data_IF_657538921232
#
_entry.id   IF_657538921232
#
_cell.length_a   1.000
_cell.length_b   1.000
_cell.length_c   1.000
_cell.angle_alpha   90.00
_cell.angle_beta   90.00
_cell.angle_gamma   90.00
#
_symmetry.space_group_name_H-M   'P 1'
#
loop_
_entity.id
_entity.type
_entity.pdbx_description
1 polymer ?
#
# COMPACT_ATOMS: atom_id res chain seq x y z
N UNK A 1 32.39 3.22 -51.63
CA UNK A 1 30.97 2.13 -50.65
C UNK A 1 30.08 1.90 -51.67
N UNK A 2 29.94 0.41 -51.06
CA UNK A 2 28.54 0.00 -52.14
C UNK A 2 27.35 0.07 -51.52
N UNK A 3 26.52 0.16 -52.50
CA UNK A 3 25.16 0.49 -51.91
C UNK A 3 24.54 -0.63 -51.31
N UNK A 4 25.10 -2.19 -51.46
CA UNK A 4 25.04 -3.61 -50.23
C UNK A 4 25.51 -3.17 -48.69
N UNK A 5 26.56 -2.19 -48.44
CA UNK A 5 27.17 -2.10 -46.98
C UNK A 5 26.60 -1.01 -46.93
N UNK A 6 25.65 -0.44 -47.49
CA UNK A 6 24.62 1.40 -46.46
C UNK A 6 23.61 0.35 -46.26
N UNK A 7 23.09 -0.69 -47.09
CA UNK A 7 21.76 -1.11 -46.98
C UNK A 7 21.74 -1.99 -45.64
N UNK A 8 22.98 -2.91 -45.28
CA UNK A 8 23.33 -3.72 -44.11
C UNK A 8 23.53 -2.55 -43.06
N UNK A 9 24.05 -1.56 -43.27
CA UNK A 9 24.62 -0.75 -41.93
C UNK A 9 23.34 -0.21 -41.67
N UNK A 10 22.21 0.05 -42.29
CA UNK A 10 20.59 1.09 -42.15
C UNK A 10 19.96 -0.20 -41.40
N UNK A 11 19.88 -1.68 -42.06
CA UNK A 11 19.56 -2.92 -41.39
C UNK A 11 20.06 -3.05 -39.76
N UNK A 12 21.35 -2.81 -39.77
CA UNK A 12 21.65 -2.72 -38.26
C UNK A 12 21.50 -1.99 -37.18
N UNK A 13 20.95 -0.72 -38.09
CA UNK A 13 20.26 0.31 -36.76
C UNK A 13 19.67 0.56 -36.81
N UNK A 14 18.41 0.42 -37.37
CA UNK A 14 16.87 -0.45 -37.76
C UNK A 14 17.28 -1.45 -36.10
N UNK A 15 17.86 -1.99 -36.25
CA UNK A 15 17.71 -2.98 -34.84
C UNK A 15 18.26 -2.54 -33.81
N UNK A 16 19.04 -2.09 -33.65
CA UNK A 16 19.44 -1.09 -32.61
C UNK A 16 18.58 -0.16 -31.93
N UNK A 17 17.68 0.55 -32.90
CA UNK A 17 16.85 1.80 -32.22
C UNK A 17 15.73 0.37 -31.85
N UNK A 18 15.34 -0.50 -32.67
CA UNK A 18 14.36 -1.20 -32.36
C UNK A 18 14.57 -1.95 -30.71
N UNK A 19 15.44 -2.07 -30.29
CA UNK A 19 16.11 -2.36 -29.26
C UNK A 19 16.22 -1.71 -28.42
N UNK A 20 16.16 -0.43 -28.43
CA UNK A 20 16.60 0.77 -27.50
C UNK A 20 14.79 1.24 -27.05
N UNK A 21 13.92 1.16 -28.25
CA UNK A 21 13.08 1.61 -27.69
C UNK A 21 11.87 0.38 -27.15
N UNK A 22 12.58 -1.04 -27.68
CA UNK A 22 11.55 -1.76 -26.46
C UNK A 22 12.70 -1.83 -25.12
N UNK A 23 13.30 -1.11 -25.01
CA UNK A 23 13.96 -0.97 -23.57
C UNK A 23 13.62 0.23 -22.69
N UNK A 24 13.16 1.16 -23.12
CA UNK A 24 12.26 2.13 -22.63
C UNK A 24 10.55 1.89 -23.12
N UNK A 25 10.35 2.02 -21.35
CA UNK A 25 8.68 1.76 -20.92
C UNK A 25 7.69 3.13 -21.72
N UNK A 26 8.34 4.34 -21.46
CA UNK A 26 7.25 5.14 -22.70
C UNK A 26 7.81 4.43 -24.23
N UNK A 27 8.73 4.24 -24.79
CA UNK A 27 8.23 4.10 -26.19
C UNK A 27 7.73 2.35 -25.90
N UNK A 28 7.64 1.31 -25.21
CA UNK A 28 6.90 0.33 -25.64
C UNK A 28 5.51 1.16 -24.77
N UNK A 29 5.27 1.73 -24.28
CA UNK A 29 3.59 2.49 -24.01
C UNK A 29 3.49 3.44 -25.41
N UNK A 30 3.90 3.82 -25.72
CA UNK A 30 3.90 4.72 -27.43
C UNK A 30 3.16 3.65 -28.30
N UNK A 31 4.07 2.36 -28.54
CA UNK A 31 4.04 1.47 -29.32
C UNK A 31 2.48 0.68 -29.54
N UNK A 32 2.14 0.06 -27.73
CA UNK A 32 1.25 -0.62 -27.36
C UNK A 32 0.14 0.24 -27.91
N UNK A 33 -0.09 1.39 -27.18
CA UNK A 33 -1.21 2.72 -27.85
C UNK A 33 -1.79 2.85 -28.95
N UNK A 34 -0.61 3.05 -29.84
CA UNK A 34 -0.96 3.37 -31.66
C UNK A 34 -1.17 1.88 -31.91
N UNK A 35 -0.91 0.58 -31.42
CA UNK A 35 -1.24 -0.42 -31.78
C UNK A 35 -2.33 -1.18 -31.63
N UNK A 36 -3.12 -0.64 -30.30
CA UNK A 36 -4.87 -0.51 -29.83
C UNK A 36 -5.37 0.61 -30.54
N UNK A 37 -5.10 1.59 -30.58
CA UNK A 37 -5.41 2.25 -31.42
C UNK A 37 -5.78 2.18 -33.10
N UNK A 38 -6.41 1.98 -33.75
CA UNK A 38 -6.84 1.90 -34.90
C UNK A 38 -5.86 0.94 -36.02
N UNK A 39 -4.93 -0.33 -35.01
CA UNK A 39 -4.06 -0.94 -35.33
C UNK A 39 -2.71 -0.19 -35.96
N UNK A 40 -2.81 1.29 -35.32
CA UNK A 40 -1.97 1.93 -35.72
C UNK A 40 -1.82 3.13 -37.19
N UNK A 41 -2.57 3.39 -37.23
CA UNK A 41 -2.85 3.95 -38.67
C UNK A 41 -3.16 5.38 -38.55
N UNK A 42 -3.36 5.89 -36.95
CA UNK A 42 -4.26 7.21 -37.30
C UNK A 42 -3.37 7.84 -36.26
N UNK A 43 -2.51 7.52 -35.26
CA UNK A 43 -1.71 8.06 -34.30
C UNK A 43 0.06 8.50 -35.23
N UNK A 44 0.11 9.19 -34.71
CA UNK A 44 1.66 10.07 -34.98
C UNK A 44 2.27 9.45 -33.87
N UNK A 45 3.38 8.40 -34.17
CA UNK A 45 4.08 7.89 -33.22
C UNK A 45 5.30 8.54 -32.32
N UNK A 46 5.77 9.79 -32.94
CA UNK A 46 7.15 10.36 -32.14
C UNK A 46 5.68 11.46 -31.67
N UNK A 47 4.81 12.01 -31.94
CA UNK A 47 4.01 13.17 -31.22
C UNK A 47 3.73 12.49 -30.25
N UNK A 48 3.07 11.08 -29.89
CA UNK A 48 2.56 10.47 -28.89
C UNK A 48 4.07 10.11 -27.81
N UNK A 49 4.80 9.77 -28.75
CA UNK A 49 6.55 9.91 -27.40
C UNK A 49 6.84 11.29 -26.76
N UNK A 50 6.71 12.06 -27.39
CA UNK A 50 6.88 13.63 -26.99
C UNK A 50 5.99 13.69 -25.97
N UNK A 51 4.68 13.63 -25.93
CA UNK A 51 3.51 13.77 -25.08
C UNK A 51 3.60 12.76 -23.85
N UNK A 52 3.97 11.31 -24.03
CA UNK A 52 4.64 10.84 -22.81
C UNK A 52 5.55 11.15 -22.23
N UNK A 53 6.52 11.69 -22.93
CA UNK A 53 7.57 11.96 -21.95
C UNK A 53 8.02 13.46 -20.96
N UNK A 54 6.81 14.45 -22.05
CA UNK A 54 6.19 15.72 -21.13
C UNK A 54 5.43 15.13 -19.81
N UNK A 55 4.06 14.24 -19.90
CA UNK A 55 3.92 13.25 -18.68
C UNK A 55 4.39 12.89 -18.14
N UNK A 56 6.02 11.73 -17.92
CA UNK A 56 6.39 11.46 -17.55
C UNK A 56 7.46 12.77 -16.18
N UNK A 57 7.88 13.48 -17.40
CA UNK A 57 8.83 14.66 -16.74
C UNK A 57 7.82 15.38 -15.68
N UNK A 58 6.75 16.23 -16.00
CA UNK A 58 5.51 16.79 -14.76
C UNK A 58 5.80 15.57 -13.92
N UNK A 59 5.30 14.49 -13.86
CA UNK A 59 5.64 13.23 -12.60
C UNK A 59 6.52 13.38 -11.59
N UNK A 60 7.87 13.80 -12.44
CA UNK A 60 9.33 13.45 -11.97
C UNK A 60 9.15 15.05 -10.84
N UNK A 61 8.45 16.15 -11.50
CA UNK A 61 8.84 17.63 -11.21
C UNK A 61 7.80 17.52 -9.95
N UNK A 62 6.87 16.38 -9.29
CA UNK A 62 6.24 16.31 -8.32
C UNK A 62 4.60 16.83 -8.64
N UNK A 63 3.91 16.73 -9.81
CA UNK A 63 2.77 17.16 -10.54
C UNK A 63 2.35 15.65 -10.56
N UNK A 64 1.58 15.12 -9.80
CA UNK A 64 0.42 14.37 -9.79
C UNK A 64 -1.03 14.34 -10.44
N UNK A 65 -1.55 15.96 -10.88
CA UNK A 65 -2.44 15.66 -11.80
C UNK A 65 -3.39 14.87 -12.57
N UNK A 66 -2.02 14.35 -13.11
CA UNK A 66 -2.45 13.32 -14.55
C UNK A 66 -2.98 12.28 -13.54
N UNK A 67 -2.05 11.61 -12.97
CA UNK A 67 -2.38 10.66 -12.16
C UNK A 67 -3.49 10.51 -11.27
N UNK A 68 -4.01 11.25 -11.05
CA UNK A 68 -5.21 11.71 -10.12
C UNK A 68 -6.53 11.32 -11.38
N UNK A 69 -6.15 12.17 -12.32
CA UNK A 69 -7.84 12.15 -13.21
C UNK A 69 -7.51 10.84 -14.28
N UNK A 70 -6.43 9.80 -14.20
CA UNK A 70 -6.15 8.59 -14.81
C UNK A 70 -6.74 7.65 -13.11
N UNK A 71 -6.71 7.56 -12.22
CA UNK A 71 -7.14 7.20 -10.79
C UNK A 71 -8.50 7.35 -10.88
N UNK A 72 -8.99 8.70 -10.87
CA UNK A 72 -10.37 8.94 -10.82
C UNK A 72 -11.25 8.27 -12.21
N UNK A 73 -10.58 8.21 -13.26
CA UNK A 73 -11.52 8.30 -15.00
C UNK A 73 -11.50 6.16 -14.12
N UNK A 74 -10.53 5.51 -14.54
CA UNK A 74 -10.53 4.34 -14.11
C UNK A 74 -11.37 3.61 -12.84
N UNK A 75 -11.66 4.59 -12.03
CA UNK A 75 -12.65 4.28 -10.65
C UNK A 75 -13.87 4.48 -11.33
N UNK A 76 -14.02 5.28 -12.17
CA UNK A 76 -15.81 6.02 -12.64
C UNK A 76 -15.76 4.56 -14.01
N UNK A 77 -15.13 4.17 -14.19
CA UNK A 77 -14.91 3.08 -15.26
C UNK A 77 -15.35 1.63 -14.80
N UNK A 78 -14.82 1.74 -13.26
CA UNK A 78 -14.96 0.26 -13.28
C UNK A 78 -16.19 0.02 -12.94
N UNK A 79 -17.08 1.62 -11.92
CA UNK A 79 -18.20 1.68 -11.40
C UNK A 79 -19.03 1.51 -12.33
N UNK A 80 -19.13 1.92 -13.39
CA UNK A 80 -19.97 1.67 -14.58
C UNK A 80 -19.49 0.40 -15.57
N UNK A 81 -19.09 -0.38 -15.10
CA UNK A 81 -18.78 -1.85 -15.48
C UNK A 81 -19.86 -2.60 -14.09
N UNK A 82 -19.56 -2.06 -13.07
CA UNK A 82 -20.79 -2.80 -12.34
C UNK A 82 -22.02 -2.54 -12.22
N UNK A 83 -22.02 -1.66 -12.61
CA UNK A 83 -23.94 -1.09 -13.24
C UNK A 83 -24.32 -1.89 -14.02
N UNK A 84 -23.72 -2.00 -15.43
CA UNK A 84 -23.50 -2.40 -16.59
C UNK A 84 -23.64 -4.03 -16.19
N UNK A 85 -22.87 -4.71 -15.48
CA UNK A 85 -22.93 -6.04 -15.32
C UNK A 85 -24.38 -6.40 -14.01
N UNK A 86 -24.67 -5.68 -13.56
CA UNK A 86 -25.91 -5.67 -12.70
C UNK A 86 -26.99 -5.13 -13.56
N UNK A 87 -27.35 -4.48 -14.88
CA UNK A 87 -28.41 -4.36 -15.10
C UNK A 87 -28.29 -5.97 -16.08
N UNK A 88 -26.96 -6.60 -16.91
CA UNK A 88 -27.42 -7.27 -17.46
C UNK A 88 -27.75 -8.54 -16.50
N UNK A 89 -27.49 -8.45 -15.10
CA UNK A 89 -28.02 -9.98 -13.83
C UNK A 89 -29.55 -9.80 -14.15
N UNK A 90 -30.77 -9.04 -14.85
CA UNK A 90 -32.08 -8.57 -14.44
C UNK A 90 -32.47 -9.57 -15.25
N UNK A 91 -31.74 -9.43 -16.45
CA UNK A 91 -32.48 -9.97 -17.68
C UNK A 91 -31.74 -11.82 -17.86
N UNK A 92 -31.16 -12.50 -17.12
CA UNK A 92 -30.61 -13.66 -17.09
C UNK A 92 -31.44 -14.87 -16.28
N UNK A 93 -31.35 -15.53 -17.24
CA UNK A 93 -32.05 -16.89 -16.36
C UNK A 93 -31.36 -18.08 -15.71
N UNK A 94 -30.01 -18.31 -16.89
CA UNK A 94 -29.47 -19.47 -16.59
C UNK A 94 -28.23 -18.89 -15.01
N UNK A 95 -27.88 -19.85 -13.90
CA UNK A 95 -27.49 -19.76 -13.27
C UNK A 95 -25.81 -19.57 -13.66
N UNK A 96 -25.51 -20.47 -14.13
CA UNK A 96 -23.79 -20.33 -15.01
C UNK A 96 -23.50 -18.99 -15.13
N UNK A 97 -24.59 -17.77 -15.66
CA UNK A 97 -24.63 -17.05 -16.04
C UNK A 97 -24.44 -15.97 -15.40
N UNK A 98 -25.34 -15.96 -14.62
CA UNK A 98 -25.67 -15.40 -12.88
C UNK A 98 -24.40 -15.46 -12.44
N UNK A 99 -23.63 -16.70 -12.38
CA UNK A 99 -22.62 -16.57 -11.48
C UNK A 99 -21.25 -15.73 -12.34
N UNK A 100 -21.01 -16.07 -13.65
CA UNK A 100 -19.80 -15.69 -13.98
C UNK A 100 -19.93 -13.87 -14.02
N UNK A 101 -21.34 -13.43 -14.30
CA UNK A 101 -21.94 -12.12 -14.56
C UNK A 101 -21.30 -11.49 -12.99
N UNK A 102 -21.78 -12.00 -12.57
CA UNK A 102 -21.81 -11.80 -10.88
C UNK A 102 -20.47 -11.57 -9.94
N UNK A 103 -19.63 -12.32 -10.32
CA UNK A 103 -18.36 -12.35 -10.44
C UNK A 103 -17.51 -11.21 -10.46
N UNK A 104 -18.35 -10.75 -12.07
CA UNK A 104 -16.63 -9.85 -12.84
C UNK A 104 -17.58 -8.64 -12.09
N UNK A 105 -19.04 -8.11 -11.64
CA UNK A 105 -19.56 -7.19 -11.08
C UNK A 105 -19.00 -6.74 -9.79
N UNK A 106 -18.91 -7.74 -8.70
CA UNK A 106 -18.18 -7.69 -7.70
C UNK A 106 -16.59 -7.37 -7.96
N UNK A 107 -16.11 -7.90 -8.76
CA UNK A 107 -14.56 -7.96 -8.82
C UNK A 107 -14.63 -6.34 -9.19
N UNK A 108 -15.30 -5.71 -10.46
CA UNK A 108 -14.87 -4.17 -10.52
C UNK A 108 -15.33 -3.49 -9.39
N UNK A 109 -16.27 -3.62 -8.40
CA UNK A 109 -16.73 -2.75 -7.41
C UNK A 109 -15.47 -2.93 -6.57
N UNK A 110 -14.56 -4.22 -6.18
CA UNK A 110 -13.73 -4.26 -5.68
C UNK A 110 -12.15 -3.80 -5.94
N UNK A 111 -11.96 -3.73 -7.00
CA UNK A 111 -10.68 -2.81 -7.46
C UNK A 111 -11.14 -1.29 -7.76
N UNK A 112 -13.03 -0.91 -7.84
CA UNK A 112 -12.72 0.61 -8.07
C UNK A 112 -12.37 1.13 -6.48
N UNK A 113 -13.00 0.31 -5.73
CA UNK A 113 -12.59 0.48 -3.89
C UNK A 113 -11.20 0.53 -3.84
N UNK A 114 -10.38 0.01 -4.41
CA UNK A 114 -8.94 0.03 -4.39
C UNK A 114 -8.36 0.67 -5.27
N UNK A 115 -8.57 1.79 -6.26
CA UNK A 115 -8.18 2.65 -6.75
C UNK A 115 -8.60 3.67 -6.78
N UNK A 116 -9.85 3.83 -5.76
CA UNK A 116 -9.94 4.95 -4.84
C UNK A 116 -8.75 5.45 -3.78
N UNK A 117 -9.02 4.16 -2.97
CA UNK A 117 -7.94 3.92 -1.63
C UNK A 117 -6.14 4.46 -2.20
N UNK A 118 -5.94 4.27 -3.38
CA UNK A 118 -4.37 4.40 -3.76
C UNK A 118 -4.81 5.81 -3.88
N UNK A 119 -6.11 6.41 -5.04
CA UNK A 119 -6.40 8.11 -4.49
C UNK A 119 -5.98 8.99 -3.33
N UNK A 120 -6.39 8.03 -2.97
CA UNK A 120 -6.79 8.75 -1.34
C UNK A 120 -5.34 8.77 -0.74
N UNK A 121 -4.43 7.32 -0.69
CA UNK A 121 -3.24 7.53 -0.40
C UNK A 121 -1.99 8.48 -0.97
N UNK A 122 -2.52 8.53 -2.17
CA UNK A 122 -1.41 9.43 -2.99
C UNK A 122 -1.99 10.92 -2.64
N UNK A 123 -2.78 11.05 -2.34
CA UNK A 123 -3.10 12.55 -1.78
C UNK A 123 -2.71 12.99 -0.16
N UNK A 124 -3.01 11.82 0.85
CA UNK A 124 -2.56 11.81 2.05
C UNK A 124 -1.55 10.77 2.45
N UNK A 125 -0.03 11.10 1.55
CA UNK A 125 0.53 9.19 2.02
C UNK A 125 0.75 9.59 3.54
N UNK A 126 0.40 8.55 4.13
CA UNK A 126 0.25 7.91 5.89
C UNK A 126 1.72 7.97 5.91
N UNK A 127 2.01 9.21 6.91
CA UNK A 127 3.46 9.01 7.04
C UNK A 127 3.68 7.81 8.17
N UNK A 128 4.30 6.87 7.56
CA UNK A 128 4.62 5.82 8.07
C UNK A 128 5.62 6.96 9.59
N UNK A 129 5.32 7.18 10.39
CA UNK A 129 5.68 7.46 11.72
C UNK A 129 7.14 5.80 12.29
N UNK A 130 8.03 5.76 11.78
CA UNK A 130 9.16 5.29 11.78
C UNK A 130 9.78 5.30 13.42
N UNK A 131 8.68 4.57 14.51
CA UNK A 131 8.86 4.37 15.95
C UNK A 131 10.10 3.24 15.93
N UNK A 132 11.01 3.88 15.86
CA UNK A 132 12.47 3.89 16.20
C UNK A 132 12.34 2.63 17.32
N UNK A 133 12.25 1.66 17.21
CA UNK A 133 12.24 1.07 18.78
C UNK A 133 13.60 1.19 19.16
N UNK A 134 12.98 1.88 20.39
CA UNK A 134 14.27 2.44 21.07
C UNK A 134 14.18 0.81 21.88
N UNK A 135 15.32 -0.14 21.72
CA UNK A 135 15.25 -1.10 22.14
C UNK A 135 16.02 -0.62 23.93
N UNK A 136 15.08 -0.96 24.64
CA UNK A 136 15.26 -0.22 26.03
C UNK A 136 15.45 -1.27 26.94
N UNK A 137 16.75 -1.99 26.52
CA UNK A 137 17.02 -3.26 26.76
C UNK A 137 18.56 -2.91 27.38
N UNK A 138 18.23 -1.71 28.56
CA UNK A 138 19.41 -1.58 29.55
C UNK A 138 19.46 -2.61 30.71
N UNK A 139 20.18 -3.22 30.79
CA UNK A 139 20.87 -4.65 31.55
C UNK A 139 19.59 -5.76 31.74
N UNK A 140 19.47 -6.50 30.48
CA UNK A 140 19.19 -7.85 31.10
C UNK A 140 20.43 -8.52 31.53
N UNK A 141 20.17 -8.80 32.68
CA UNK A 141 21.37 -9.86 33.92
C UNK A 141 20.26 -11.06 33.86
N UNK A 142 21.22 -11.99 32.89
CA UNK A 142 20.80 -13.27 32.77
C UNK A 142 21.12 -13.75 34.25
N UNK A 143 20.53 -13.82 35.54
CA UNK A 143 20.90 -14.90 36.67
C UNK A 143 20.73 -16.42 36.59
N UNK A 144 22.13 -16.99 35.72
CA UNK A 144 22.11 -18.75 35.90
C UNK A 144 22.97 -18.53 37.07
N UNK A 145 22.36 -18.51 38.49
CA UNK A 145 22.81 -18.94 39.79
C UNK A 145 22.13 -20.70 39.87
N UNK A 146 23.21 -21.81 39.89
CA UNK A 146 24.15 -21.84 40.73
C UNK A 146 25.10 -23.09 39.96
N UNK A 147 26.11 -23.86 40.71
CA UNK A 147 27.02 -23.36 41.57
C UNK A 147 28.47 -23.63 41.67
N UNK A 148 28.99 -22.88 42.92
CA UNK A 148 30.26 -23.23 43.51
C UNK A 148 31.48 -23.87 42.69
N UNK A 149 32.43 -23.44 42.24
CA UNK A 149 33.96 -23.59 42.58
C UNK A 149 35.01 -22.63 42.52
N UNK A 150 35.65 -22.82 43.61
CA UNK A 150 36.72 -22.23 44.64
C UNK A 150 37.71 -20.87 43.75
N UNK A 151 37.20 -19.97 44.57
CA UNK A 151 38.13 -18.76 45.05
C UNK A 151 39.74 -18.95 44.54
N UNK A 152 39.63 -17.82 43.87
CA UNK A 152 41.16 -16.62 43.75
C UNK A 152 41.45 -15.86 42.86
N UNK A 153 40.90 -14.84 42.91
CA UNK A 153 42.54 -13.51 43.06
C UNK A 153 42.32 -12.25 43.12
N UNK A 154 43.22 -11.50 43.51
CA UNK A 154 43.37 -10.51 44.56
C UNK A 154 43.28 -9.15 43.76
N UNK A 155 43.09 -8.50 44.15
CA UNK A 155 43.37 -6.55 44.58
C UNK A 155 43.35 -6.27 43.35
N UNK A 156 42.22 -4.73 43.53
CA UNK A 156 43.25 -3.71 42.96
C UNK A 156 42.11 -2.51 43.94
N UNK A 157 42.38 -1.77 44.85
CA UNK A 157 42.19 -0.27 44.89
C UNK A 157 41.00 0.19 44.72
N UNK A 158 39.81 0.75 45.15
CA UNK A 158 40.03 2.02 45.86
C UNK A 158 38.39 2.40 45.91
N UNK A 159 38.49 2.22 47.50
CA UNK A 159 37.44 2.75 48.13
C UNK A 159 36.53 4.46 47.56
N UNK A 160 35.18 4.33 47.91
CA UNK A 160 34.70 5.52 48.18
C UNK A 160 32.79 5.41 48.23
N UNK A 161 32.22 4.87 48.92
CA UNK A 161 30.86 4.49 48.88
C UNK A 161 30.81 5.53 50.50
N UNK A 162 30.84 6.52 50.89
CA UNK A 162 30.44 7.04 52.62
C UNK A 162 28.98 6.70 53.13
N UNK A 163 28.68 5.60 53.46
CA UNK A 163 27.54 5.64 53.95
C UNK A 163 26.95 7.23 54.87
N UNK A 164 25.68 7.08 54.00
CA UNK A 164 24.65 8.49 54.64
C UNK A 164 23.75 7.31 55.65
N UNK A 165 23.88 7.68 56.84
CA UNK A 165 23.18 7.03 57.72
C UNK A 165 21.51 8.03 58.18
N UNK A 166 20.69 6.96 58.48
CA UNK A 166 19.60 7.61 58.96
C UNK A 166 18.63 8.18 58.12
N UNK A 167 17.20 8.88 57.91
CA UNK A 167 16.01 7.84 59.11
C UNK A 167 14.76 8.61 58.72
N UNK A 168 13.85 7.78 57.82
CA UNK A 168 12.42 8.03 58.66
C UNK A 168 11.37 6.88 58.48
N UNK A 169 10.96 6.52 59.29
CA UNK A 169 10.32 5.04 58.97
C UNK A 169 8.43 5.84 58.97
N UNK A 170 7.98 6.03 58.39
CA UNK A 170 6.50 6.11 58.27
C UNK A 170 5.89 5.48 58.14
N UNK A 171 5.38 4.10 58.64
CA UNK A 171 4.05 2.98 58.24
C UNK A 171 3.23 4.03 58.16
N UNK A 172 2.67 3.54 56.65
CA UNK A 172 1.17 3.88 56.43
C UNK A 172 0.50 3.34 55.15
N UNK A 173 0.29 1.56 55.29
CA UNK A 173 -1.22 0.74 54.63
C UNK A 173 -2.20 1.72 55.43
N UNK A 174 -3.20 2.00 54.29
CA UNK A 174 -4.39 1.47 53.77
C UNK A 174 -4.82 1.01 52.53
N UNK A 175 -4.74 0.04 52.69
CA UNK A 175 -5.65 -0.86 51.84
C UNK A 175 -6.94 -0.17 51.26
N UNK A 176 -7.32 -0.01 49.87
CA UNK A 176 -8.60 0.54 49.30
C UNK A 176 -9.06 -0.23 48.36
N UNK A 177 -9.40 -1.41 47.53
CA UNK A 177 -10.06 -1.84 46.75
C UNK A 177 -11.48 -0.86 46.07
N UNK A 178 -11.39 -0.53 44.75
CA UNK A 178 -12.75 0.33 44.23
C UNK A 178 -13.19 -0.61 42.98
N UNK A 179 -14.63 -0.51 43.08
CA UNK A 179 -15.28 -1.56 42.07
C UNK A 179 -15.43 -1.14 41.14
N UNK A 180 -16.29 -2.29 40.18
CA UNK A 180 -16.53 -2.12 38.59
C UNK A 180 -17.78 -1.36 38.78
N UNK A 181 -17.79 -0.35 37.50
CA UNK A 181 -19.06 0.40 37.30
C UNK A 181 -20.06 -0.14 36.51
N UNK A 182 -21.03 -0.85 36.98
CA UNK A 182 -22.42 -1.42 36.28
C UNK A 182 -23.61 -0.37 36.25
N UNK A 183 -24.10 0.08 34.88
CA UNK A 183 -25.03 0.88 34.80
C UNK A 183 -25.42 1.26 33.76
N UNK A 184 -26.49 1.12 32.86
CA UNK A 184 -27.51 0.36 33.12
C UNK A 184 -28.49 -0.34 31.82
N UNK A 185 -28.74 -1.43 31.51
CA UNK A 185 -29.47 -2.08 30.68
C UNK A 185 -31.17 -1.68 30.77
N UNK A 186 -31.95 -1.61 29.78
CA UNK A 186 -33.25 -1.31 29.32
C UNK A 186 -33.29 -1.42 27.93
N UNK A 187 -34.09 -2.94 27.80
CA UNK A 187 -34.20 -3.22 26.58
C UNK A 187 -36.45 -2.72 26.36
N UNK A 188 -36.78 -2.75 25.96
CA UNK A 188 -38.34 -2.65 26.00
C UNK A 188 -38.76 -3.62 24.37
N UNK A 189 -38.95 -4.54 25.02
CA UNK A 189 -40.16 -5.41 23.63
C UNK A 189 -41.20 -4.82 23.75
N UNK A 190 -42.23 -4.54 22.19
CA UNK A 190 -43.76 -4.02 22.35
C UNK A 190 -43.99 -5.04 21.12
N UNK A 191 -45.39 -5.32 21.35
CA UNK A 191 -45.92 -6.80 20.84
C UNK A 191 -46.50 -6.44 19.36
N UNK A 192 -46.35 -7.50 18.35
CA UNK A 192 -47.52 -7.42 17.43
C UNK A 192 -48.84 -7.10 17.31
N UNK A 193 -49.04 -6.40 16.74
CA UNK A 193 -50.19 -6.34 15.73
C UNK A 193 -50.98 -6.59 14.81
N UNK A 194 -52.14 -7.72 15.37
CA UNK A 194 -52.72 -8.51 14.45
C UNK A 194 -54.25 -7.50 14.02
N UNK A 195 -54.24 -6.81 12.98
CA UNK A 195 -55.87 -6.54 12.47
C UNK A 195 -56.59 -7.17 11.94
N UNK A 196 -57.99 -7.90 12.18
CA UNK A 196 -59.07 -8.20 11.64
C UNK A 196 -58.88 -8.32 10.33
#
# INVERSE_FOLDING_TARGET
MTIKSLNEERSRQEKINRSKNNTNSLSSAAMAINKLHDHGRLLDVPTLMDELTKSSERVIDGDITEIEQILMTQAKMLDYIFYDSLNHLADLNMVNQVEAISNIAFRAQSQCRKTLSTLAELKHPRRVMFVKQQNNAVNQQINNQEASGSIEFENSKKIANKVVREKHLEKMDTGRTLDTVSINQKTEAVEIFNRS
#
